data_IF_922493321687
#
_entry.id   IF_922493321687
#
_cell.length_a   1.000
_cell.length_b   1.000
_cell.length_c   1.000
_cell.angle_alpha   90.00
_cell.angle_beta   90.00
_cell.angle_gamma   90.00
#
_symmetry.space_group_name_H-M   'P 1'
#
loop_
_entity.id
_entity.type
_entity.pdbx_description
1 polymer ?
#
# COMPACT_ATOMS: atom_id res chain seq x y z
N UNK A 1 0.69 -8.65 -31.40
CA UNK A 1 2.23 -7.37 -30.97
C UNK A 1 3.14 -7.66 -30.16
N UNK A 2 4.50 -8.11 -30.41
CA UNK A 2 4.89 -8.85 -28.86
C UNK A 2 5.49 -7.13 -27.94
N UNK A 3 5.76 -6.35 -28.48
CA UNK A 3 5.67 -4.92 -27.87
C UNK A 3 4.48 -4.61 -26.97
N UNK A 4 3.49 -5.06 -27.24
CA UNK A 4 2.34 -4.95 -26.15
C UNK A 4 2.73 -5.69 -24.96
N UNK A 5 3.30 -6.73 -25.06
CA UNK A 5 3.39 -7.62 -23.91
C UNK A 5 4.43 -7.04 -22.76
N UNK A 6 5.35 -6.50 -23.59
CA UNK A 6 6.33 -6.05 -23.23
C UNK A 6 5.74 -4.86 -22.42
N UNK A 7 5.20 -3.68 -22.87
CA UNK A 7 4.67 -2.07 -22.83
C UNK A 7 3.84 -2.99 -21.59
N UNK A 8 2.70 -4.17 -21.29
CA UNK A 8 2.14 -4.25 -20.35
C UNK A 8 2.99 -4.51 -19.08
N UNK A 9 4.06 -5.20 -19.08
CA UNK A 9 4.58 -5.36 -18.72
C UNK A 9 5.32 -4.27 -17.45
N UNK A 10 5.90 -3.19 -18.16
CA UNK A 10 6.30 -2.39 -17.55
C UNK A 10 5.19 -1.52 -16.92
N UNK A 11 4.11 -1.00 -17.77
CA UNK A 11 3.15 -0.18 -17.08
C UNK A 11 2.71 -0.68 -15.56
N UNK A 12 2.35 -2.11 -16.16
CA UNK A 12 1.94 -2.73 -14.58
C UNK A 12 3.36 -2.79 -13.16
N UNK A 13 4.32 -2.80 -14.02
CA UNK A 13 5.28 -2.50 -12.68
C UNK A 13 5.21 -1.31 -12.39
N UNK A 14 5.28 0.20 -13.14
CA UNK A 14 4.96 1.26 -12.85
C UNK A 14 4.20 1.66 -12.33
N UNK A 15 3.58 0.96 -12.31
CA UNK A 15 1.51 1.28 -11.33
C UNK A 15 1.78 0.90 -10.08
N UNK A 16 2.09 -0.31 -10.23
CA UNK A 16 2.56 -0.77 -8.78
C UNK A 16 3.25 -0.73 -7.87
N UNK A 17 4.52 -0.35 -8.32
CA UNK A 17 5.30 0.76 -7.67
C UNK A 17 4.89 1.99 -7.39
N UNK A 18 4.54 3.28 -8.08
CA UNK A 18 3.90 4.20 -7.49
C UNK A 18 2.61 3.92 -6.74
N UNK A 19 2.02 3.21 -6.87
CA UNK A 19 1.01 2.55 -5.53
C UNK A 19 1.48 2.50 -3.96
N UNK A 20 2.25 1.32 -4.35
CA UNK A 20 2.86 1.45 -2.74
C UNK A 20 3.76 2.11 -2.81
N UNK A 21 4.44 2.86 -2.82
CA UNK A 21 5.18 3.88 -2.86
C UNK A 21 4.61 4.92 -2.03
N UNK A 22 2.98 5.61 -2.95
CA UNK A 22 2.30 6.08 -2.19
C UNK A 22 1.83 5.67 -0.90
N UNK A 23 1.62 4.38 -0.87
CA UNK A 23 0.76 3.98 0.14
C UNK A 23 1.80 4.21 1.69
N UNK A 24 3.19 3.27 1.45
CA UNK A 24 3.95 3.88 2.30
C UNK A 24 4.14 5.43 2.71
N UNK A 25 3.91 6.93 1.56
CA UNK A 25 4.17 7.99 2.22
C UNK A 25 3.08 7.80 3.42
N UNK A 26 1.87 7.85 2.61
CA UNK A 26 0.53 8.02 3.51
C UNK A 26 0.35 7.08 4.85
N UNK A 27 1.24 5.85 4.93
CA UNK A 27 1.19 5.63 6.05
C UNK A 27 2.21 6.21 7.21
N UNK A 28 2.73 6.40 6.47
CA UNK A 28 4.12 7.42 7.20
C UNK A 28 3.70 8.86 7.75
N UNK A 29 3.07 9.28 7.22
CA UNK A 29 2.32 10.67 7.22
C UNK A 29 1.25 10.40 8.44
N UNK A 30 0.06 9.27 8.28
CA UNK A 30 -0.51 9.30 9.03
C UNK A 30 -0.11 8.56 10.59
N UNK A 31 0.88 8.13 10.50
CA UNK A 31 1.58 7.17 11.94
C UNK A 31 2.19 8.46 13.02
N UNK A 32 2.92 9.70 11.73
CA UNK A 32 3.21 10.60 12.45
C UNK A 32 2.43 12.03 12.90
N UNK A 33 1.19 12.40 12.30
CA UNK A 33 0.29 12.92 12.57
C UNK A 33 -0.44 12.28 14.12
N UNK A 34 -0.40 10.81 13.85
CA UNK A 34 -1.19 10.41 15.83
C UNK A 34 -0.62 10.95 16.65
N UNK A 35 0.88 10.41 15.89
CA UNK A 35 1.82 10.83 17.35
C UNK A 35 1.73 12.05 18.32
N UNK A 36 1.40 13.08 17.46
CA UNK A 36 1.02 14.36 17.95
C UNK A 36 -0.10 14.54 19.33
N UNK A 37 -0.82 13.40 19.23
CA UNK A 37 -1.71 13.22 20.25
C UNK A 37 -2.75 14.41 19.95
N UNK A 38 -2.94 14.76 19.81
CA UNK A 38 -4.23 16.08 19.64
C UNK A 38 -5.26 15.94 18.81
N UNK A 39 -6.31 15.82 19.07
CA UNK A 39 -7.39 15.28 17.91
C UNK A 39 -7.34 15.69 17.02
N UNK A 40 -7.33 16.59 16.55
CA UNK A 40 -6.93 17.32 14.90
C UNK A 40 -5.97 16.16 13.94
N UNK A 41 -4.82 16.04 14.91
CA UNK A 41 -3.33 15.32 14.32
C UNK A 41 -4.35 14.16 14.16
N UNK A 42 -4.71 13.24 15.41
CA UNK A 42 -5.00 11.99 15.39
C UNK A 42 -6.60 11.78 14.26
N UNK A 43 -7.47 12.65 14.02
CA UNK A 43 -8.11 12.64 12.96
C UNK A 43 -7.41 12.62 11.14
N UNK A 44 -6.53 13.62 11.39
CA UNK A 44 -6.32 13.96 10.00
C UNK A 44 -5.45 12.26 9.97
N UNK A 45 -4.24 12.12 11.25
CA UNK A 45 -4.00 10.81 10.73
C UNK A 45 -3.90 9.59 10.55
N UNK A 46 -5.48 9.57 11.32
CA UNK A 46 -6.68 8.42 10.91
C UNK A 46 -7.04 8.11 9.14
N UNK A 47 -7.24 9.52 8.65
CA UNK A 47 -7.61 9.61 7.27
C UNK A 47 -6.71 9.48 6.46
N UNK A 48 -5.11 9.01 6.91
CA UNK A 48 -3.71 9.12 6.10
C UNK A 48 -3.55 7.80 5.74
N UNK A 49 -3.79 7.14 7.13
CA UNK A 49 -4.25 5.69 7.24
C UNK A 49 -5.11 5.14 6.13
N UNK A 50 -6.53 5.56 6.45
CA UNK A 50 -7.01 4.75 5.37
C UNK A 50 -6.67 4.81 4.30
N UNK A 51 -6.08 5.81 3.67
CA UNK A 51 -5.72 6.33 2.57
C UNK A 51 -4.44 5.22 1.59
N UNK A 52 -4.05 5.34 2.85
CA UNK A 52 -3.39 4.02 2.64
C UNK A 52 -3.30 2.68 2.54
N UNK A 53 -4.24 2.29 2.81
CA UNK A 53 -4.69 1.05 2.95
C UNK A 53 -5.39 1.04 1.68
N UNK A 54 -5.94 1.79 0.55
CA UNK A 54 -6.40 1.96 -0.26
C UNK A 54 -5.60 2.09 -0.97
N UNK A 55 -4.41 2.66 -0.94
CA UNK A 55 -3.25 2.82 -2.02
C UNK A 55 -2.55 0.94 -1.75
N UNK A 56 -2.92 0.99 -0.45
CA UNK A 56 -2.31 -0.71 -0.72
C UNK A 56 -3.06 -2.13 -1.63
N UNK A 57 -4.15 -1.67 -1.30
CA UNK A 57 -5.14 -2.60 -1.99
C UNK A 57 -5.02 -1.95 -3.36
N UNK A 58 -5.14 -1.00 -3.95
CA UNK A 58 -4.60 -1.06 -5.60
C UNK A 58 -3.63 -1.37 -5.96
N UNK A 59 -2.14 -1.16 -4.81
CA UNK A 59 -0.95 -2.23 -5.29
C UNK A 59 -1.13 -3.33 -5.65
N UNK A 60 -1.91 -4.46 -4.69
CA UNK A 60 -1.77 -5.48 -4.72
C UNK A 60 -2.67 -5.42 -6.01
N UNK A 61 -3.72 -4.93 -6.85
CA UNK A 61 -3.91 -5.41 -7.79
C UNK A 61 -3.35 -5.17 -8.91
N UNK A 62 -3.10 -3.93 -8.96
CA UNK A 62 -1.43 -4.22 -9.60
C UNK A 62 -0.41 -4.48 -9.92
N UNK A 63 0.42 -5.29 -8.49
CA UNK A 63 1.23 -6.04 -8.37
C UNK A 63 0.96 -7.51 -9.11
N UNK A 64 -0.75 -8.19 -8.85
CA UNK A 64 -0.94 -9.21 -9.60
C UNK A 64 -0.96 -9.02 -11.37
N UNK A 65 -1.23 -7.84 -11.62
CA UNK A 65 -1.52 -7.47 -13.20
C UNK A 65 0.29 -7.60 -13.23
N UNK A 66 1.02 -7.27 -12.86
CA UNK A 66 2.31 -7.33 -13.19
C UNK A 66 2.85 -8.60 -12.84
N UNK A 67 2.90 -9.63 -12.05
CA UNK A 67 3.48 -10.80 -12.02
C UNK A 67 2.81 -11.28 -12.92
N UNK A 68 1.57 -11.20 -12.99
CA UNK A 68 0.57 -11.98 -14.87
C UNK A 68 1.43 -11.41 -16.03
N UNK A 69 1.71 -10.56 -16.21
CA UNK A 69 2.49 -10.07 -17.57
C UNK A 69 4.05 -10.56 -16.94
N UNK A 70 4.45 -10.87 -15.76
CA UNK A 70 5.74 -10.84 -16.22
C UNK A 70 6.07 -12.60 -16.12
N UNK A 71 5.33 -13.23 -16.48
CA UNK A 71 4.96 -14.88 -16.02
C UNK A 71 6.20 -14.81 -17.36
N UNK A 72 6.01 -14.72 -18.60
CA UNK A 72 6.68 -14.61 -19.66
C UNK A 72 8.04 -14.41 -19.79
N UNK A 73 8.37 -13.26 -18.92
CA UNK A 73 9.54 -12.83 -19.12
C UNK A 73 10.44 -12.91 -17.72
N UNK A 74 9.90 -13.20 -16.78
CA UNK A 74 10.58 -12.94 -15.98
C UNK A 74 10.30 -13.95 -14.89
N UNK A 75 11.15 -14.56 -14.26
CA UNK A 75 10.68 -15.29 -12.64
C UNK A 75 10.81 -14.22 -10.87
N UNK A 76 9.40 -14.26 -11.12
CA UNK A 76 9.38 -12.99 -10.04
C UNK A 76 8.42 -14.04 -8.85
N UNK A 77 9.25 -13.44 -7.63
CA UNK A 77 8.62 -14.11 -6.65
C UNK A 77 7.28 -13.71 -6.31
N UNK A 78 6.49 -13.99 -6.44
CA UNK A 78 5.01 -13.54 -6.18
C UNK A 78 4.44 -13.34 -4.76
N UNK A 79 5.15 -14.75 -3.96
CA UNK A 79 4.92 -14.85 -2.80
C UNK A 79 5.14 -13.54 -1.62
N UNK A 80 6.59 -13.34 -2.18
CA UNK A 80 7.08 -11.99 -1.61
C UNK A 80 6.57 -10.85 -1.70
N UNK A 81 6.35 -10.80 -3.00
CA UNK A 81 5.57 -9.11 -3.26
C UNK A 81 4.43 -8.98 -2.48
N UNK A 82 3.86 -10.63 -2.28
CA UNK A 82 2.14 -10.30 -1.73
C UNK A 82 2.06 -9.96 -0.13
N UNK A 83 3.22 -10.75 -0.14
CA UNK A 83 3.72 -10.69 1.72
C UNK A 83 3.89 -9.36 2.55
N UNK A 84 4.46 -8.72 1.41
CA UNK A 84 5.49 -7.81 1.65
C UNK A 84 3.88 -6.36 1.75
N UNK A 85 2.85 -6.26 0.69
CA UNK A 85 1.64 -5.50 0.25
C UNK A 85 1.11 -5.96 2.06
N UNK A 86 0.48 -7.25 2.18
CA UNK A 86 -0.15 -7.70 3.27
C UNK A 86 0.50 -7.28 4.55
N UNK A 87 1.48 -6.86 4.81
CA UNK A 87 2.51 -6.90 5.62
C UNK A 87 2.28 -5.34 6.40
N UNK A 88 2.53 -4.78 5.11
CA UNK A 88 2.21 -3.06 5.17
C UNK A 88 0.39 -2.61 5.33
N UNK A 89 0.05 -3.44 4.92
CA UNK A 89 -1.86 -3.45 5.02
C UNK A 89 -1.57 -3.50 6.41
N UNK A 90 -1.57 -4.67 7.03
CA UNK A 90 -1.73 -4.87 7.78
C UNK A 90 -1.45 -4.08 9.26
N UNK A 91 -0.05 -3.90 9.32
CA UNK A 91 1.07 -2.98 10.06
C UNK A 91 -0.24 -1.56 10.18
N UNK A 92 -0.75 -1.31 9.08
CA UNK A 92 -1.37 0.36 9.07
C UNK A 92 -2.92 0.08 9.80
N UNK A 93 -3.91 -1.14 9.46
CA UNK A 93 -4.94 -1.69 9.71
C UNK A 93 -4.63 -1.71 11.51
N UNK A 94 -3.65 -2.06 12.11
CA UNK A 94 -3.42 -2.47 13.44
C UNK A 94 -3.59 -1.24 14.15
N UNK A 95 -2.68 -0.09 13.56
CA UNK A 95 -2.41 1.22 13.85
C UNK A 95 -3.83 1.52 14.29
N UNK A 96 -4.68 2.00 13.01
CA UNK A 96 -5.78 2.76 12.69
C UNK A 96 -6.33 1.96 13.92
N UNK A 97 -6.62 0.59 14.09
CA UNK A 97 -7.56 0.18 15.27
C UNK A 97 -7.26 0.92 16.64
N UNK A 98 -6.14 1.05 17.08
CA UNK A 98 -5.58 1.24 18.07
C UNK A 98 -5.93 2.37 18.22
N UNK A 99 -5.66 3.42 17.53
CA UNK A 99 -6.47 5.18 17.58
C UNK A 99 -7.60 5.15 17.28
N UNK A 100 -8.60 4.16 17.06
CA UNK A 100 -9.77 4.07 17.19
C UNK A 100 -10.43 4.08 18.47
N UNK A 101 -9.35 3.60 19.18
CA UNK A 101 -10.26 3.29 20.77
C UNK A 101 -10.34 4.42 21.40
N UNK A 102 -11.26 4.58 22.16
CA UNK A 102 -11.38 5.34 23.34
C UNK A 102 -10.27 6.19 24.23
N UNK A 103 -10.28 7.11 23.92
CA UNK A 103 -8.77 7.44 24.44
C UNK A 103 -9.01 8.25 25.86
N UNK A 104 -10.34 8.02 26.21
CA UNK A 104 -10.35 9.31 27.66
C UNK A 104 -10.76 8.03 28.84
N UNK A 105 -9.75 7.10 28.87
CA UNK A 105 -10.43 5.87 29.48
C UNK A 105 -9.55 6.37 30.91
#
# INVERSE_FOLDING_TARGET
MAENGVAKYFLAHIRYKQLYFMGMAYAMLGIGRVQQDDDEGVAYGIRNLMTATDMFDKAGIAAKAFVDAARTFVFIDNVTIMTALDDCKSVTKQIMEKVSLPRHQ
#
